data_IF_370977903727
#
_entry.id   IF_370977903727
#
_cell.length_a   1.000
_cell.length_b   1.000
_cell.length_c   1.000
_cell.angle_alpha   90.00
_cell.angle_beta   90.00
_cell.angle_gamma   90.00
#
_symmetry.space_group_name_H-M   'P 1'
#
loop_
_entity.id
_entity.type
_entity.pdbx_description
1 polymer ?
#
# COMPACT_ATOMS: atom_id res chain seq x y z
N UNK A 1 -0.84 -2.45 -20.78
CA UNK A 1 -1.62 -3.11 -19.72
C UNK A 1 -3.01 -3.34 -20.28
N UNK A 2 -3.49 -4.42 -19.76
CA UNK A 2 -4.90 -4.97 -19.75
C UNK A 2 -6.19 -3.56 -18.95
N UNK A 3 -6.61 -3.45 -18.85
CA UNK A 3 -7.54 -2.31 -18.40
C UNK A 3 -8.28 -2.94 -17.19
N UNK A 4 -8.11 -1.85 -16.27
CA UNK A 4 -9.06 -2.66 -15.34
C UNK A 4 -10.57 -1.69 -14.79
N UNK A 5 -11.00 -1.61 -16.29
CA UNK A 5 -12.24 -1.38 -16.44
C UNK A 5 -13.68 -2.39 -15.38
N UNK A 6 -14.64 -1.69 -14.99
CA UNK A 6 -15.19 -2.44 -14.13
C UNK A 6 -14.59 -3.16 -13.02
N UNK A 7 -13.63 -2.63 -11.94
CA UNK A 7 -12.51 -3.56 -11.08
C UNK A 7 -12.75 -2.07 -10.09
N UNK A 8 -13.47 -2.49 -8.85
CA UNK A 8 -13.08 -1.63 -7.91
C UNK A 8 -11.98 -2.10 -7.19
N UNK A 9 -10.90 -0.63 -6.91
CA UNK A 9 -10.09 -0.67 -6.24
C UNK A 9 -10.07 0.20 -4.90
N UNK A 10 -9.86 -0.47 -3.38
CA UNK A 10 -9.84 0.29 -2.03
C UNK A 10 -8.22 0.80 -2.12
N UNK A 11 -7.44 2.00 -1.74
CA UNK A 11 -6.56 2.23 -1.60
C UNK A 11 -6.69 2.84 -0.23
N UNK A 12 -5.70 2.17 0.78
CA UNK A 12 -5.53 3.19 1.91
C UNK A 12 -4.40 3.96 2.17
N UNK A 13 -4.40 4.78 3.09
CA UNK A 13 -3.35 6.14 3.12
C UNK A 13 -3.72 6.92 1.40
N UNK A 14 -4.68 6.88 0.75
CA UNK A 14 -4.64 7.67 -0.78
C UNK A 14 -4.56 9.05 -0.38
N UNK A 15 -4.51 9.78 0.93
CA UNK A 15 -4.50 11.26 0.79
C UNK A 15 -3.21 12.19 0.20
N UNK A 16 -2.23 11.50 -0.05
CA UNK A 16 -1.09 11.64 -0.57
C UNK A 16 0.20 10.99 -0.74
N UNK A 17 1.35 11.07 -1.26
CA UNK A 17 2.39 10.08 -1.47
C UNK A 17 2.71 8.98 -2.11
N UNK A 18 2.76 7.87 -1.89
CA UNK A 18 2.44 6.83 -2.48
C UNK A 18 0.95 6.23 -3.04
N UNK A 19 0.33 6.55 -1.53
CA UNK A 19 -1.15 5.71 -1.69
C UNK A 19 -2.03 6.34 -2.72
N UNK A 20 -1.76 8.11 -2.81
CA UNK A 20 -2.22 8.68 -3.73
C UNK A 20 -1.94 8.59 -5.09
N UNK A 21 -0.44 8.31 -5.46
CA UNK A 21 -0.05 8.15 -6.84
C UNK A 21 -0.39 7.03 -7.29
N UNK A 22 -0.85 5.69 -6.36
CA UNK A 22 -1.23 4.43 -6.59
C UNK A 22 -2.85 4.77 -7.15
N UNK A 23 -3.71 5.57 -6.31
CA UNK A 23 -5.17 5.82 -6.85
C UNK A 23 -5.21 6.31 -7.80
N UNK A 24 -4.43 7.22 -8.18
CA UNK A 24 -4.16 7.90 -9.51
C UNK A 24 -4.25 7.18 -10.44
N UNK A 25 -3.20 6.21 -10.64
CA UNK A 25 -2.79 5.42 -11.75
C UNK A 25 -3.32 4.09 -11.79
N UNK A 26 -4.58 3.58 -10.52
CA UNK A 26 -5.74 2.81 -11.08
C UNK A 26 -6.73 3.01 -11.52
N UNK A 27 -6.88 4.42 -11.68
CA UNK A 27 -8.25 5.21 -11.55
C UNK A 27 -8.04 5.32 -13.44
N UNK A 28 -6.79 6.00 -13.67
CA UNK A 28 -5.88 5.96 -15.41
C UNK A 28 -6.14 4.79 -16.14
N UNK A 29 -6.08 3.29 -15.09
CA UNK A 29 -6.24 1.77 -15.71
C UNK A 29 -7.84 1.71 -15.96
N UNK A 30 -8.55 2.55 -15.41
CA UNK A 30 -9.84 2.05 -15.21
C UNK A 30 -10.88 1.74 -14.13
N UNK A 31 -9.98 1.80 -13.33
CA UNK A 31 -10.71 1.30 -12.04
C UNK A 31 -11.51 2.61 -11.37
N UNK A 32 -12.59 2.14 -11.12
CA UNK A 32 -13.23 2.91 -10.20
C UNK A 32 -12.66 2.62 -8.74
N UNK A 33 -12.08 4.01 -8.32
CA UNK A 33 -11.32 3.75 -6.49
C UNK A 33 -11.89 4.28 -5.46
N UNK A 34 -12.21 3.66 -4.51
CA UNK A 34 -12.59 3.90 -3.09
C UNK A 34 -11.00 4.48 -2.14
N UNK A 35 -11.20 5.74 -1.77
CA UNK A 35 -9.72 5.99 -1.54
C UNK A 35 -10.28 6.25 0.21
N UNK A 36 -8.95 5.55 0.72
CA UNK A 36 -9.50 5.51 2.41
C UNK A 36 -8.22 6.22 2.95
N UNK A 37 -8.60 7.08 4.00
CA UNK A 37 -7.76 7.65 4.74
C UNK A 37 -8.07 8.39 6.41
N UNK A 38 -7.50 8.89 7.02
CA UNK A 38 -8.27 10.06 8.06
C UNK A 38 -8.76 11.52 7.66
N UNK A 39 -7.93 11.48 6.85
CA UNK A 39 -8.08 13.15 6.03
C UNK A 39 -8.98 12.97 4.94
N UNK A 40 -10.44 13.18 5.16
CA UNK A 40 -11.39 13.34 4.24
C UNK A 40 -11.56 14.26 3.35
N UNK A 41 -10.70 15.38 3.92
CA UNK A 41 -10.90 16.79 3.41
C UNK A 41 -9.69 16.65 1.89
N UNK A 42 -8.44 15.72 2.37
CA UNK A 42 -7.34 15.26 1.24
C UNK A 42 -7.73 14.41 -0.38
N UNK A 43 -8.84 13.74 0.61
CA UNK A 43 -9.23 12.36 -0.29
C UNK A 43 -10.29 12.88 -1.04
N UNK A 44 -11.07 13.57 -1.47
CA UNK A 44 -11.61 15.24 -1.50
C UNK A 44 -11.06 16.05 -2.99
N UNK A 45 -9.78 15.90 -2.74
CA UNK A 45 -9.05 16.75 -3.25
C UNK A 45 -8.85 15.67 -4.35
N UNK A 46 -8.37 14.79 -4.35
CA UNK A 46 -8.06 13.64 -5.03
C UNK A 46 -8.97 12.82 -5.79
N UNK A 47 -9.86 12.73 -5.28
CA UNK A 47 -11.07 12.10 -5.82
C UNK A 47 -11.87 13.21 -7.27
N UNK A 48 -11.47 14.75 -6.75
CA UNK A 48 -11.80 16.02 -7.68
C UNK A 48 -11.10 15.41 -8.92
N UNK A 49 -9.65 14.97 -8.54
CA UNK A 49 -8.56 15.24 -9.34
C UNK A 49 -8.88 14.10 -10.48
N UNK A 50 -9.31 12.83 -9.83
CA UNK A 50 -9.11 11.77 -10.52
C UNK A 50 -10.95 11.75 -11.70
N UNK A 51 -11.67 12.06 -11.24
CA UNK A 51 -12.96 13.06 -11.89
C UNK A 51 -12.69 13.91 -12.63
N UNK A 52 -12.10 14.59 -12.66
CA UNK A 52 -11.29 15.96 -13.15
C UNK A 52 -10.90 15.32 -15.01
N UNK A 53 -10.01 14.07 -14.44
CA UNK A 53 -9.27 13.13 -15.67
C UNK A 53 -10.04 11.92 -16.38
N UNK A 54 -11.64 11.97 -15.83
CA UNK A 54 -12.64 11.18 -16.72
C UNK A 54 -12.73 9.90 -15.97
N UNK A 55 -12.10 9.63 -14.54
CA UNK A 55 -11.79 8.46 -13.49
C UNK A 55 -13.40 8.74 -12.67
N UNK A 56 -13.48 7.66 -11.80
CA UNK A 56 -14.16 7.68 -11.43
C UNK A 56 -13.68 7.52 -9.59
N UNK A 57 -14.02 8.22 -8.93
CA UNK A 57 -13.43 7.58 -7.47
C UNK A 57 -14.27 8.34 -6.05
N UNK A 58 -14.38 7.84 -4.96
CA UNK A 58 -14.96 8.53 -4.18
C UNK A 58 -14.20 8.22 -2.64
N UNK A 59 -14.45 9.07 -1.53
CA UNK A 59 -13.42 9.28 0.04
C UNK A 59 -14.41 8.50 0.74
N UNK A 60 -13.66 7.89 1.74
CA UNK A 60 -13.97 7.03 2.65
C UNK A 60 -12.93 7.59 3.97
N UNK A 61 -13.37 7.31 5.30
CA UNK A 61 -12.77 7.87 6.67
C UNK A 61 -12.56 6.76 6.90
N UNK A 62 -10.72 6.39 7.32
CA UNK A 62 -10.44 5.08 7.52
C UNK A 62 -9.20 5.81 8.23
N UNK A 63 -9.55 5.13 9.90
CA UNK A 63 -8.10 4.69 10.63
C UNK A 63 -7.71 3.66 10.75
N UNK A 64 -6.94 2.81 9.98
CA UNK A 64 -6.58 1.66 10.30
C UNK A 64 -6.03 0.66 11.24
N UNK A 65 -5.96 1.75 12.30
CA UNK A 65 -5.16 1.44 13.23
C UNK A 65 -6.95 1.12 14.74
N UNK A 66 -7.71 1.56 14.13
CA UNK A 66 -9.14 1.21 14.59
C UNK A 66 -9.94 0.02 14.10
N UNK A 67 -10.41 -1.04 14.82
CA UNK A 67 -11.11 -2.03 14.18
C UNK A 67 -12.57 -1.67 13.77
N UNK A 68 -12.65 -0.42 14.38
CA UNK A 68 -14.14 -0.25 14.41
C UNK A 68 -14.50 0.50 12.94
N UNK A 69 -13.42 1.30 12.95
CA UNK A 69 -13.11 2.60 11.78
C UNK A 69 -12.78 1.38 10.57
N UNK A 70 -12.52 0.46 10.96
CA UNK A 70 -12.32 -0.47 9.42
C UNK A 70 -13.25 -1.47 9.17
N UNK A 71 -14.41 -1.54 10.29
CA UNK A 71 -15.75 -2.49 10.06
C UNK A 71 -16.70 -1.43 9.29
N UNK A 72 -16.38 0.12 9.63
CA UNK A 72 -17.48 0.85 9.08
C UNK A 72 -17.18 1.09 7.57
N UNK A 73 -15.88 1.42 7.66
CA UNK A 73 -15.10 1.76 5.95
C UNK A 73 -15.72 0.32 5.01
N UNK A 74 -15.17 -0.42 5.37
CA UNK A 74 -15.33 -1.79 4.48
C UNK A 74 -16.99 -1.67 4.17
N UNK A 75 -17.94 -1.56 5.56
CA UNK A 75 -19.02 -1.57 4.81
C UNK A 75 -19.57 -0.78 4.31
N UNK A 76 -19.03 0.21 4.65
CA UNK A 76 -19.46 1.71 3.64
C UNK A 76 -19.30 1.42 1.91
N UNK A 77 -17.49 1.02 1.83
CA UNK A 77 -17.19 0.56 0.27
C UNK A 77 -18.21 -0.04 -0.35
N UNK A 78 -18.26 -1.45 0.20
CA UNK A 78 -19.14 -2.44 -0.18
C UNK A 78 -21.09 -2.27 -0.28
N UNK A 79 -21.20 -1.16 0.11
CA UNK A 79 -23.10 -0.84 0.08
C UNK A 79 -22.48 0.07 -1.20
N UNK A 80 -21.69 1.08 -1.26
CA UNK A 80 -21.30 1.87 -2.82
C UNK A 80 -21.63 1.16 -3.53
N UNK A 81 -20.35 0.20 -3.69
CA UNK A 81 -19.53 -0.30 -4.90
C UNK A 81 -20.05 -1.69 -5.54
N UNK A 82 -20.62 -2.25 -4.02
CA UNK A 82 -20.96 -4.10 -4.27
C UNK A 82 -20.26 -5.15 -3.85
N UNK A 83 -18.92 -4.32 -4.13
CA UNK A 83 -17.36 -5.35 -3.76
C UNK A 83 -16.17 -4.59 -3.78
N UNK A 84 -14.83 -5.15 -3.61
CA UNK A 84 -13.62 -4.94 -4.30
C UNK A 84 -12.65 -5.97 -4.56
N UNK A 85 -12.44 -5.33 -5.74
CA UNK A 85 -11.44 -6.00 -6.94
C UNK A 85 -9.98 -5.66 -6.32
N UNK A 86 -9.73 -4.60 -5.64
CA UNK A 86 -8.43 -4.46 -5.68
C UNK A 86 -8.83 -4.15 -4.24
N UNK A 87 -7.25 -4.31 -3.66
CA UNK A 87 -6.95 -4.20 -2.32
C UNK A 87 -5.32 -3.44 -2.16
N UNK A 88 -5.57 -2.03 -1.96
CA UNK A 88 -3.89 -1.53 -1.86
C UNK A 88 -3.97 -1.58 -0.21
N UNK A 89 -3.09 -1.94 0.24
CA UNK A 89 -2.54 -1.99 1.76
C UNK A 89 -1.37 -0.83 1.62
N UNK A 90 -1.43 0.03 1.87
CA UNK A 90 -0.43 1.48 1.64
C UNK A 90 -0.13 1.79 3.20
N UNK A 91 -1.52 2.38 3.67
CA UNK A 91 -1.35 3.13 5.09
C UNK A 91 -0.07 2.78 5.87
N UNK A 92 0.39 3.61 6.26
CA UNK A 92 1.45 2.98 7.60
C UNK A 92 2.33 4.35 8.24
N UNK A 93 2.92 4.02 9.06
CA UNK A 93 3.53 5.23 10.50
C UNK A 93 5.02 4.90 10.83
N UNK A 94 5.67 5.25 10.61
CA UNK A 94 7.01 5.28 11.33
C UNK A 94 7.08 5.66 13.33
N UNK A 95 7.90 5.49 13.78
CA UNK A 95 8.38 5.64 15.14
C UNK A 95 9.76 5.56 15.30
N UNK A 96 10.70 6.43 14.75
CA UNK A 96 11.98 6.06 14.72
C UNK A 96 13.02 6.28 15.86
N UNK A 97 13.26 5.65 16.54
CA UNK A 97 13.92 5.30 18.18
C UNK A 97 14.80 4.16 18.26
N UNK A 98 15.89 4.28 18.81
CA UNK A 98 16.77 3.08 18.96
C UNK A 98 16.17 2.09 20.05
N UNK A 99 16.24 0.54 19.43
CA UNK A 99 15.48 -0.25 20.87
C UNK A 99 15.47 0.23 22.18
N UNK A 100 16.82 0.07 22.60
CA UNK A 100 16.92 0.56 23.76
C UNK A 100 16.14 1.67 24.60
N UNK A 101 15.51 2.56 23.90
CA UNK A 101 14.80 3.45 24.18
C UNK A 101 13.40 4.01 23.73
N UNK A 102 13.22 2.48 23.16
CA UNK A 102 11.47 2.01 22.40
C UNK A 102 10.49 2.13 23.74
N UNK A 103 9.54 2.98 23.53
CA UNK A 103 8.45 2.52 24.27
C UNK A 103 7.50 1.76 23.44
N UNK A 104 6.43 0.84 24.53
CA UNK A 104 5.90 -0.27 24.01
C UNK A 104 4.44 0.22 23.43
N UNK A 105 4.53 1.20 23.66
CA UNK A 105 3.54 2.55 22.98
C UNK A 105 4.01 2.67 21.66
N UNK A 106 4.97 3.01 21.00
CA UNK A 106 5.67 3.35 19.73
C UNK A 106 5.86 2.24 18.87
N UNK A 107 6.08 0.44 19.45
CA UNK A 107 5.76 -0.60 19.01
C UNK A 107 4.24 -0.56 18.80
N UNK A 108 3.60 -0.71 19.52
CA UNK A 108 2.52 -1.10 19.53
C UNK A 108 1.44 0.05 18.17
N UNK A 109 1.95 1.40 18.55
CA UNK A 109 1.31 1.84 17.12
C UNK A 109 1.54 1.61 15.96
N UNK A 110 2.94 1.03 16.25
CA UNK A 110 3.38 1.12 14.27
C UNK A 110 2.74 -0.38 14.09
N UNK A 111 2.79 -1.36 15.18
CA UNK A 111 2.73 -2.80 14.56
C UNK A 111 0.34 -2.53 14.18
N UNK A 112 0.06 -1.71 15.17
CA UNK A 112 -1.07 -1.79 14.97
C UNK A 112 -1.69 -1.20 13.63
N UNK A 113 -1.27 -0.19 13.05
CA UNK A 113 -1.27 0.39 11.53
C UNK A 113 -0.83 -0.14 10.59
N UNK A 114 0.66 -0.57 10.55
CA UNK A 114 1.23 -1.14 9.56
C UNK A 114 1.03 -2.22 9.52
N UNK A 115 0.72 -3.31 10.87
CA UNK A 115 0.51 -4.88 9.86
C UNK A 115 -1.03 -5.04 10.63
N UNK A 116 -1.59 -5.18 11.49
CA UNK A 116 -2.79 -5.39 12.33
C UNK A 116 -4.00 -5.09 11.42
N UNK A 117 -3.73 -3.30 11.02
CA UNK A 117 -5.28 -3.26 9.90
C UNK A 117 -4.76 -3.13 8.78
N UNK A 118 -3.42 -3.83 8.38
CA UNK A 118 -4.08 -4.30 6.67
C UNK A 118 -4.27 -5.69 7.43
N UNK A 119 -4.01 -6.57 7.90
CA UNK A 119 -4.83 -7.47 8.09
C UNK A 119 -6.31 -8.07 8.75
N UNK A 120 -6.42 -7.12 9.19
CA UNK A 120 -8.07 -6.93 9.39
C UNK A 120 -9.22 -6.09 8.53
N UNK A 121 -8.20 -5.30 8.02
CA UNK A 121 -9.00 -4.79 6.34
C UNK A 121 -9.13 -5.62 5.36
N UNK A 122 -8.27 -6.38 5.27
CA UNK A 122 -8.37 -7.51 4.02
C UNK A 122 -8.87 -8.41 4.50
N UNK A 123 -9.01 -9.08 5.76
CA UNK A 123 -10.26 -9.89 6.51
C UNK A 123 -11.73 -9.30 5.91
N UNK A 124 -12.03 -7.89 6.32
CA UNK A 124 -13.01 -7.05 5.84
C UNK A 124 -13.76 -7.22 4.43
N UNK A 125 -12.73 -7.44 3.45
CA UNK A 125 -12.93 -7.48 1.97
C UNK A 125 -12.74 -8.29 1.04
N UNK A 126 -12.34 -9.32 1.66
CA UNK A 126 -11.80 -10.37 0.87
C UNK A 126 -12.95 -11.42 0.50
N UNK A 127 -13.72 -11.55 1.19
CA UNK A 127 -14.54 -12.56 1.22
C UNK A 127 -15.65 -11.97 -0.06
N UNK A 128 -15.82 -11.20 -0.62
CA UNK A 128 -15.98 -10.64 -1.71
C UNK A 128 -15.42 -10.84 -3.16
N UNK A 129 -13.76 -10.74 -2.67
CA UNK A 129 -12.68 -11.78 -3.81
C UNK A 129 -12.91 -12.97 -4.10
N UNK A 130 -13.37 -13.54 -2.98
CA UNK A 130 -13.46 -14.94 -2.81
C UNK A 130 -14.62 -15.63 -3.48
N UNK A 131 -15.94 -14.90 -3.25
CA UNK A 131 -16.97 -15.09 -4.08
C UNK A 131 -16.97 -15.13 -5.81
N UNK A 132 -16.48 -13.69 -5.94
CA UNK A 132 -16.19 -13.50 -7.17
C UNK A 132 -15.23 -14.24 -7.64
N UNK A 133 -14.39 -15.05 -7.36
CA UNK A 133 -12.79 -15.77 -7.88
C UNK A 133 -12.15 -15.20 -8.59
N UNK A 134 -12.27 -13.85 -8.27
CA UNK A 134 -11.17 -12.55 -8.59
C UNK A 134 -10.98 -11.69 -7.54
N UNK A 135 -9.78 -11.41 -7.40
CA UNK A 135 -8.91 -10.38 -6.62
C UNK A 135 -7.58 -10.48 -6.40
N UNK A 136 -6.87 -8.98 -6.38
CA UNK A 136 -5.32 -8.49 -6.33
C UNK A 136 -5.37 -7.69 -4.95
N UNK A 137 -4.09 -8.65 -4.02
CA UNK A 137 -4.24 -7.54 -2.25
C UNK A 137 -2.66 -7.58 -2.53
N UNK A 138 -2.68 -6.25 -2.41
CA UNK A 138 -1.18 -5.41 -2.95
C UNK A 138 -0.70 -4.82 -1.11
N UNK A 139 0.18 -5.47 -0.67
CA UNK A 139 0.84 -4.73 0.33
C UNK A 139 2.04 -3.97 0.56
N UNK A 140 2.02 -2.68 0.74
CA UNK A 140 3.28 -2.15 0.32
C UNK A 140 3.99 -1.90 2.28
N UNK A 141 5.19 -2.93 1.68
CA UNK A 141 6.28 -2.98 2.48
C UNK A 141 7.03 -2.13 2.68
N UNK A 142 8.74 -2.43 2.58
CA UNK A 142 9.32 -1.72 2.44
C UNK A 142 10.92 -2.52 1.98
N UNK A 143 12.04 -2.19 1.83
CA UNK A 143 13.18 -2.77 1.65
C UNK A 143 13.81 -2.42 3.18
N UNK A 144 13.17 -2.00 4.40
CA UNK A 144 13.61 -2.00 5.74
C UNK A 144 12.79 -3.01 6.44
N UNK A 145 11.85 -3.74 5.57
CA UNK A 145 11.01 -5.26 6.28
C UNK A 145 12.38 -6.24 5.79
N UNK A 146 12.78 -6.23 4.86
CA UNK A 146 14.06 -7.12 4.72
C UNK A 146 15.30 -7.35 4.84
N UNK A 147 15.77 -5.81 5.09
CA UNK A 147 17.24 -5.70 5.53
C UNK A 147 17.55 -5.11 6.94
N UNK A 148 15.96 -4.88 7.63
CA UNK A 148 16.77 -3.89 9.05
C UNK A 148 17.16 -2.57 8.92
N UNK A 149 16.53 -1.54 9.53
CA UNK A 149 17.35 -0.75 9.90
C UNK A 149 17.66 -0.06 11.25
N UNK A 150 18.76 0.53 11.77
CA UNK A 150 18.76 1.06 13.21
C UNK A 150 18.06 2.09 13.11
N UNK A 151 17.32 1.66 14.54
CA UNK A 151 16.23 2.91 14.94
C UNK A 151 14.44 2.64 14.46
N UNK A 152 14.77 1.68 13.72
CA UNK A 152 13.43 1.24 13.38
C UNK A 152 12.74 -0.18 13.36
N UNK A 153 13.47 -1.17 14.38
CA UNK A 153 12.66 -2.28 15.08
C UNK A 153 11.58 -2.26 14.93
N UNK A 154 10.58 -1.45 15.67
CA UNK A 154 9.22 -1.66 15.25
C UNK A 154 8.58 -1.63 13.73
N UNK A 155 9.48 -0.71 12.69
CA UNK A 155 8.48 -0.67 11.38
C UNK A 155 9.53 -1.77 11.01
N UNK A 156 10.38 -2.01 11.24
CA UNK A 156 11.32 -3.18 10.28
C UNK A 156 10.47 -4.95 10.76
N UNK A 157 9.98 -4.97 11.73
CA UNK A 157 9.18 -5.80 12.36
C UNK A 157 7.87 -5.59 11.52
N UNK A 158 7.00 -5.04 11.79
CA UNK A 158 5.61 -4.39 11.09
C UNK A 158 5.86 -4.70 9.24
N UNK A 159 6.87 -4.47 8.77
CA UNK A 159 6.91 -4.84 7.60
C UNK A 159 7.33 -5.97 7.01
N UNK A 160 8.25 -6.62 7.83
CA UNK A 160 8.41 -8.01 7.60
C UNK A 160 7.85 -9.00 8.25
N UNK A 161 6.77 -9.02 9.08
CA UNK A 161 5.22 -9.44 8.94
C UNK A 161 4.46 -9.26 8.24
N UNK A 162 4.25 -8.28 7.47
CA UNK A 162 3.08 -8.08 6.30
C UNK A 162 3.90 -8.72 4.92
N UNK A 163 5.34 -9.10 5.25
CA UNK A 163 5.67 -9.90 4.17
C UNK A 163 5.56 -11.47 4.16
N UNK A 164 5.12 -11.87 5.14
CA UNK A 164 4.97 -13.04 6.16
C UNK A 164 3.05 -13.19 5.63
N UNK A 165 2.67 -12.35 6.23
CA UNK A 165 1.16 -12.35 5.90
C UNK A 165 0.78 -12.37 4.35
N UNK A 166 1.42 -11.57 3.28
CA UNK A 166 1.34 -12.01 2.09
C UNK A 166 1.50 -13.16 1.82
N UNK A 167 2.89 -13.69 1.80
CA UNK A 167 2.82 -15.43 1.72
C UNK A 167 2.03 -16.29 2.34
N UNK A 168 1.02 -16.21 3.29
CA UNK A 168 0.04 -16.92 4.33
C UNK A 168 -1.42 -16.93 3.53
N UNK A 169 -1.28 -15.56 3.32
CA UNK A 169 -2.42 -15.64 2.21
C UNK A 169 -2.86 -15.67 0.82
N UNK A 170 -1.61 -15.60 0.27
CA UNK A 170 -1.28 -16.29 -1.01
C UNK A 170 -1.57 -17.91 -1.35
N UNK A 171 -1.09 -18.22 -0.16
CA UNK A 171 -1.81 -19.95 -0.04
C UNK A 171 -2.87 -19.89 0.12
N UNK A 172 -3.84 -19.30 0.61
CA UNK A 172 -5.15 -19.49 1.16
C UNK A 172 -5.88 -18.96 0.11
N UNK A 173 -5.45 -18.38 -0.32
CA UNK A 173 -6.70 -17.39 -1.63
C UNK A 173 -6.09 -17.97 -2.98
N UNK A 174 -5.07 -18.52 -3.29
CA UNK A 174 -5.21 -18.77 -4.70
C UNK A 174 -6.01 -20.37 -5.20
N UNK A 175 -6.56 -20.87 -4.58
CA UNK A 175 -7.72 -21.98 -5.14
C UNK A 175 -8.80 -20.74 -5.62
N UNK A 176 -9.21 -19.61 -4.84
CA UNK A 176 -10.31 -18.67 -5.69
C UNK A 176 -9.52 -17.63 -6.04
N UNK A 177 -8.75 -17.73 -7.28
CA UNK A 177 -8.10 -16.89 -8.30
C UNK A 177 -7.67 -15.73 -7.90
N UNK A 178 -7.43 -15.56 -6.37
CA UNK A 178 -6.97 -14.35 -6.02
C UNK A 178 -5.82 -14.28 -5.07
N UNK A 179 -4.96 -12.89 -6.02
CA UNK A 179 -3.46 -13.40 -5.91
C UNK A 179 -3.29 -12.00 -4.52
N UNK A 180 -1.94 -11.97 -3.77
CA UNK A 180 -1.67 -11.53 -2.82
C UNK A 180 -0.12 -11.48 -2.71
N UNK A 181 0.37 -10.13 -3.57
CA UNK A 181 1.70 -9.65 -3.03
C UNK A 181 1.77 -8.41 -1.88
N UNK A 182 3.33 -8.40 -2.03
CA UNK A 182 4.11 -7.42 -1.70
C UNK A 182 4.78 -6.19 -2.58
N UNK A 183 5.33 -5.28 -1.92
CA UNK A 183 5.75 -4.25 -2.98
C UNK A 183 6.74 -3.52 -1.71
N UNK A 184 8.36 -3.54 -1.71
CA UNK A 184 8.96 -3.21 -0.69
C UNK A 184 9.98 -2.21 -1.47
N UNK A 185 9.20 -0.82 -1.44
CA UNK A 185 9.29 0.18 -1.47
C UNK A 185 11.42 0.78 -1.59
N UNK A 186 12.06 1.27 -1.54
CA UNK A 186 13.15 1.74 -1.47
C UNK A 186 13.17 3.41 -0.81
N UNK A 187 14.16 3.96 -1.07
CA UNK A 187 13.84 4.98 -0.98
C UNK A 187 13.01 6.28 -1.94
N UNK A 188 11.63 6.69 -1.23
CA UNK A 188 11.07 7.05 -2.57
C UNK A 188 11.15 8.73 -1.83
N UNK A 189 10.71 9.70 -2.70
CA UNK A 189 10.74 11.10 -2.87
C UNK A 189 9.83 11.40 -2.43
N UNK A 190 9.73 11.95 -1.54
CA UNK A 190 8.79 12.78 -0.31
C UNK A 190 8.91 14.53 -0.26
N UNK A 191 7.94 15.20 0.20
CA UNK A 191 7.62 16.51 0.74
C UNK A 191 9.11 16.86 1.76
N UNK A 192 9.33 15.77 2.56
CA UNK A 192 10.29 16.15 3.29
C UNK A 192 11.67 15.83 2.83
N UNK A 193 12.11 14.98 1.82
CA UNK A 193 12.95 14.96 0.70
C UNK A 193 13.55 15.68 -0.23
N UNK A 194 12.34 16.50 -0.60
CA UNK A 194 12.52 17.47 -1.94
C UNK A 194 13.01 18.53 -1.30
N UNK A 195 13.04 19.00 0.31
CA UNK A 195 13.69 20.51 0.78
C UNK A 195 15.51 19.60 1.16
N UNK A 196 15.52 18.90 1.18
CA UNK A 196 17.32 18.23 1.21
C UNK A 196 18.19 19.18 0.67
N UNK A 197 19.31 19.31 0.71
CA UNK A 197 20.83 20.31 0.08
C UNK A 197 20.80 18.99 -1.11
N UNK A 198 21.28 19.24 -2.01
CA UNK A 198 22.45 18.25 -2.92
C UNK A 198 23.55 17.52 -2.12
N UNK A 199 24.34 17.61 -1.39
CA UNK A 199 24.66 16.67 -0.53
C UNK A 199 23.96 15.91 0.26
N UNK A 200 23.09 16.20 1.04
CA UNK A 200 21.96 14.82 1.57
C UNK A 200 21.43 13.78 0.40
N UNK A 201 21.25 15.28 -0.56
CA UNK A 201 20.22 13.60 -1.63
C UNK A 201 21.58 12.87 -2.26
N UNK A 202 22.96 13.26 -2.59
CA UNK A 202 23.87 12.74 -2.87
C UNK A 202 24.27 11.30 -1.59
N UNK A 203 24.46 11.83 -0.42
CA UNK A 203 24.66 10.66 0.97
C UNK A 203 23.54 10.04 0.41
N UNK A 204 22.10 10.09 0.21
CA UNK A 204 21.26 9.27 0.34
C UNK A 204 21.47 8.19 -1.06
N UNK A 205 21.93 8.87 -1.99
CA UNK A 205 21.75 7.87 -3.27
C UNK A 205 22.58 7.18 -3.19
N UNK A 206 23.75 7.54 -2.50
CA UNK A 206 25.23 5.88 -3.21
C UNK A 206 25.07 5.05 -2.38
N UNK A 207 23.77 4.57 -1.57
CA UNK A 207 23.16 3.00 -1.40
C UNK A 207 22.49 2.67 -2.66
N UNK A 208 21.98 3.51 -3.54
CA UNK A 208 21.23 3.16 -4.62
C UNK A 208 21.98 3.28 -6.16
N UNK A 209 21.77 1.50 -6.42
CA UNK A 209 22.53 1.35 -7.68
C UNK A 209 22.50 1.93 -9.10
N UNK A 210 20.88 2.06 -8.72
CA UNK A 210 20.25 3.41 -9.64
C UNK A 210 20.95 4.55 -10.25
N UNK A 211 21.33 5.11 -8.90
CA UNK A 211 21.84 6.44 -8.57
C UNK A 211 20.70 7.61 -8.31
N UNK A 212 19.57 7.41 -8.49
CA UNK A 212 18.54 8.21 -7.46
C UNK A 212 17.62 7.67 -6.56
N UNK A 213 16.88 8.72 -5.95
CA UNK A 213 15.75 8.06 -5.15
C UNK A 213 14.74 8.32 -6.12
N UNK A 214 13.98 6.63 -5.64
CA UNK A 214 12.49 6.63 -6.74
C UNK A 214 11.43 7.71 -6.14
N UNK A 215 10.40 7.74 -7.47
CA UNK A 215 9.13 8.66 -7.07
C UNK A 215 7.99 7.66 -6.29
N UNK A 216 6.92 8.45 -5.92
CA UNK A 216 5.91 7.92 -6.02
C UNK A 216 5.17 6.97 -6.91
N UNK A 217 5.29 7.58 -7.99
CA UNK A 217 5.06 6.71 -9.63
C UNK A 217 5.41 5.79 -9.82
N UNK A 218 7.14 5.54 -9.21
CA UNK A 218 7.61 4.09 -9.22
C UNK A 218 6.70 2.85 -9.03
N UNK A 219 6.26 3.15 -7.41
CA UNK A 219 5.62 2.20 -7.15
C UNK A 219 3.98 2.35 -7.37
N UNK A 220 3.47 3.22 -8.15
CA UNK A 220 2.19 3.32 -8.30
C UNK A 220 2.24 2.37 -9.76
N UNK A 221 3.39 2.71 -11.00
CA UNK A 221 3.64 1.48 -11.85
C UNK A 221 3.36 -0.05 -11.40
N UNK A 222 3.93 -0.24 -10.49
CA UNK A 222 4.37 -1.65 -9.99
C UNK A 222 3.02 -2.06 -9.25
N UNK A 223 1.91 -1.79 -8.99
CA UNK A 223 1.15 -1.68 -8.34
C UNK A 223 -0.11 -2.32 -9.38
N UNK A 224 -0.06 -0.84 -10.17
CA UNK A 224 -1.10 -1.00 -11.23
C UNK A 224 -0.64 -2.52 -11.99
N UNK A 225 0.46 -2.53 -12.33
CA UNK A 225 1.18 -3.68 -12.89
C UNK A 225 0.74 -5.45 -11.72
N UNK A 226 0.77 -5.08 -10.94
CA UNK A 226 0.44 -6.31 -10.25
C UNK A 226 -1.21 -6.22 -9.86
N UNK A 227 -1.92 -5.53 -9.72
CA UNK A 227 -3.37 -5.18 -9.74
C UNK A 227 -4.09 -5.86 -11.43
N UNK A 228 -3.01 -6.12 -12.43
CA UNK A 228 -3.81 -6.46 -14.18
C UNK A 228 -3.79 -7.99 -14.05
N UNK A 229 -4.72 -8.28 -15.24
CA UNK A 229 -4.07 -9.86 -15.33
C UNK A 229 -3.49 -10.37 -15.82
N UNK A 230 -2.56 -9.42 -16.28
CA UNK A 230 -0.90 -10.15 -16.52
C UNK A 230 -0.08 -10.51 -15.55
N UNK A 231 -0.73 -9.99 -14.21
CA UNK A 231 0.12 -10.07 -12.82
C UNK A 231 -0.64 -11.91 -12.29
N UNK A 232 -1.50 -11.96 -13.27
CA UNK A 232 -2.17 -13.30 -12.68
C UNK A 232 -1.74 -14.65 -12.09
N UNK A 233 -0.61 -14.62 -12.94
CA UNK A 233 0.35 -15.95 -11.88
C UNK A 233 1.35 -15.37 -10.84
N UNK A 234 1.40 -14.44 -10.57
CA UNK A 234 2.55 -14.36 -9.91
C UNK A 234 1.46 -13.83 -8.25
N UNK A 235 1.85 -14.75 -7.62
CA UNK A 235 1.51 -14.65 -5.98
C UNK A 235 2.41 -15.09 -4.77
N UNK A 236 2.11 -14.54 -3.74
CA UNK A 236 3.39 -14.56 -2.85
C UNK A 236 4.23 -14.10 -3.13
N UNK A 237 5.13 -13.50 -3.57
CA UNK A 237 6.09 -12.56 -4.08
C UNK A 237 6.07 -11.06 -3.48
N UNK A 238 7.83 -10.78 -2.92
CA UNK A 238 7.44 -9.37 -2.90
C UNK A 238 8.54 -8.80 -3.75
N UNK A 239 7.93 -7.53 -4.54
CA UNK A 239 8.76 -7.10 -5.98
C UNK A 239 9.40 -5.85 -5.47
N UNK A 240 10.21 -6.11 -5.29
CA UNK A 240 11.47 -5.08 -4.83
C UNK A 240 11.48 -3.72 -6.00
N UNK A 241 11.01 -2.61 -5.16
CA UNK A 241 11.16 -1.67 -6.39
C UNK A 241 11.88 -0.31 -5.61
N UNK A 242 12.93 -0.30 -5.98
CA UNK A 242 14.04 -0.51 -4.55
C UNK A 242 15.34 0.30 -5.07
N UNK A 243 15.73 0.72 -6.28
CA UNK A 243 16.73 1.07 -7.34
C UNK A 243 17.83 -0.18 -6.93
N UNK A 244 17.64 -0.91 -6.53
CA UNK A 244 18.96 -1.96 -6.37
C UNK A 244 19.46 -2.14 -4.94
N UNK A 245 18.37 -1.10 -3.84
CA UNK A 245 18.92 -1.24 -2.39
C UNK A 245 19.47 -2.15 -2.07
N UNK A 246 18.48 -3.59 -2.20
CA UNK A 246 18.09 -5.01 -1.57
C UNK A 246 18.06 -5.47 -2.73
N UNK A 247 18.89 -7.01 -3.45
CA UNK A 247 18.58 -7.52 -4.22
C UNK A 247 18.73 -9.17 -3.92
N UNK A 248 17.13 -10.07 -3.27
CA UNK A 248 16.71 -10.83 -2.73
C UNK A 248 16.64 -12.10 -3.28
#
# INVERSE_FOLDING_TARGET
MSTLAGRIALVTGASQGIGRACALELAKAGATVALAARNVEKLGEVAAEIVAAGGTAQAFALDVASEESIKECAKAVLAAFGNVHILVNNAGITRDILALRMKKKDWDDVLATNLTGAFLLTQAVMSSMVKGRWGRIINITSVVGETGQAGQANYAASKAGLIGLTKSLARELASRTVTVNAIAPGYIETAMTAVLTDDQKNAMTQHIPLGRVGTDMDIAHAVAFLASEEAGYITGHTLDVNGGMYMG
#
